data_IF_025895253446
#
_entry.id   IF_025895253446
#
_cell.length_a   1.000
_cell.length_b   1.000
_cell.length_c   1.000
_cell.angle_alpha   90.00
_cell.angle_beta   90.00
_cell.angle_gamma   90.00
#
_symmetry.space_group_name_H-M   'P 1'
#
loop_
_entity.id
_entity.type
_entity.pdbx_description
1 polymer ?
#
# COMPACT_ATOMS: atom_id res chain seq x y z
N UNK A 1 6.20 -0.15 -19.31
CA UNK A 1 5.01 0.54 -18.20
C UNK A 1 3.64 0.64 -18.50
N UNK A 2 3.02 1.78 -19.47
CA UNK A 2 1.87 1.55 -19.68
C UNK A 2 1.13 0.24 -20.59
N UNK A 3 1.88 -0.01 -21.31
CA UNK A 3 1.60 -1.50 -21.94
C UNK A 3 1.66 -2.65 -21.09
N UNK A 4 2.49 -2.65 -20.08
CA UNK A 4 2.25 -3.85 -19.31
C UNK A 4 1.40 -3.75 -18.09
N UNK A 5 0.56 -2.86 -17.80
CA UNK A 5 -0.24 -2.28 -16.76
C UNK A 5 -1.91 -2.97 -17.95
N UNK A 6 -1.60 -2.27 -18.89
CA UNK A 6 -2.84 -2.66 -19.60
C UNK A 6 -2.76 -4.36 -20.24
N UNK A 7 -1.86 -5.15 -20.00
CA UNK A 7 -1.72 -6.38 -20.50
C UNK A 7 -2.22 -6.98 -19.84
N UNK A 8 -1.62 -6.72 -17.95
CA UNK A 8 -1.67 -7.63 -17.07
C UNK A 8 -3.43 -7.15 -16.85
N UNK A 9 -4.24 -6.08 -17.13
CA UNK A 9 -5.20 -5.31 -16.39
C UNK A 9 -6.02 -6.22 -17.42
N UNK A 10 -5.83 -6.29 -18.72
CA UNK A 10 -6.57 -7.40 -19.65
C UNK A 10 -6.59 -8.73 -19.25
N UNK A 11 -5.52 -9.33 -18.95
CA UNK A 11 -5.45 -10.77 -18.46
C UNK A 11 -6.44 -10.86 -17.13
N UNK A 12 -6.08 -10.13 -16.63
CA UNK A 12 -7.07 -10.21 -15.48
C UNK A 12 -8.80 -10.46 -15.47
N UNK A 13 -8.48 -9.26 -16.46
CA UNK A 13 -10.21 -9.05 -16.48
C UNK A 13 -10.79 -10.43 -17.35
N UNK A 14 -10.25 -11.25 -18.69
CA UNK A 14 -10.42 -12.12 -18.78
C UNK A 14 -10.65 -13.63 -18.28
N UNK A 15 -9.55 -13.36 -17.09
CA UNK A 15 -9.85 -14.69 -16.12
C UNK A 15 -10.93 -14.51 -15.38
N UNK A 16 -11.03 -13.16 -14.94
CA UNK A 16 -12.11 -13.19 -14.53
C UNK A 16 -13.61 -13.42 -14.65
N UNK A 17 -13.94 -12.95 -15.87
CA UNK A 17 -14.65 -13.18 -17.24
C UNK A 17 -15.31 -14.37 -17.81
N UNK A 18 -13.99 -15.10 -17.65
CA UNK A 18 -14.02 -16.90 -17.81
C UNK A 18 -14.45 -17.73 -16.72
N UNK A 19 -14.00 -16.76 -15.53
CA UNK A 19 -14.06 -17.80 -13.75
C UNK A 19 -15.86 -17.61 -13.64
N UNK A 20 -16.05 -16.03 -14.22
CA UNK A 20 -17.73 -15.97 -13.77
C UNK A 20 -18.53 -16.45 -14.68
N UNK A 21 -18.39 -16.55 -16.27
CA UNK A 21 -19.18 -17.40 -16.73
C UNK A 21 -19.42 -19.02 -16.33
N UNK A 22 -17.92 -19.48 -16.20
CA UNK A 22 -17.99 -21.04 -15.62
C UNK A 22 -18.47 -21.50 -14.40
N UNK A 23 -18.33 -20.49 -13.32
CA UNK A 23 -19.23 -20.32 -12.06
C UNK A 23 -20.66 -20.19 -12.39
N UNK A 24 -21.29 -18.98 -13.15
CA UNK A 24 -22.72 -19.25 -13.44
C UNK A 24 -22.99 -20.60 -13.82
N UNK A 25 -22.17 -20.61 -14.96
CA UNK A 25 -23.07 -22.32 -15.83
C UNK A 25 -22.61 -24.02 -15.05
N UNK A 26 -21.71 -24.08 -14.26
CA UNK A 26 -21.71 -24.93 -13.44
C UNK A 26 -22.12 -25.04 -11.72
N UNK A 27 -21.91 -24.22 -11.18
CA UNK A 27 -22.78 -23.97 -10.03
C UNK A 27 -24.11 -22.94 -9.48
N UNK A 28 -24.39 -22.34 -10.55
CA UNK A 28 -25.26 -21.45 -10.84
C UNK A 28 -25.59 -19.56 -10.28
N UNK A 29 -25.99 -18.99 -10.54
CA UNK A 29 -26.34 -17.40 -10.36
C UNK A 29 -26.12 -17.20 -8.38
N UNK A 30 -26.68 -17.95 -8.28
CA UNK A 30 -27.42 -17.83 -6.86
C UNK A 30 -26.40 -17.78 -5.76
N UNK A 31 -25.31 -19.22 -5.75
CA UNK A 31 -24.58 -19.05 -5.08
C UNK A 31 -23.14 -17.74 -5.03
N UNK A 32 -23.04 -18.41 -6.58
CA UNK A 32 -22.18 -17.65 -7.03
C UNK A 32 -22.36 -15.59 -6.71
N UNK A 33 -23.26 -15.10 -7.02
CA UNK A 33 -23.87 -13.79 -5.91
C UNK A 33 -23.79 -13.80 -4.70
N UNK A 34 -24.05 -15.11 -3.79
CA UNK A 34 -23.66 -15.16 -2.62
C UNK A 34 -22.72 -14.96 -2.11
N UNK A 35 -21.98 -15.83 -2.20
CA UNK A 35 -19.82 -15.56 -2.41
C UNK A 35 -19.59 -14.11 -2.28
N UNK A 36 -19.59 -13.52 -3.63
CA UNK A 36 -19.50 -11.94 -4.21
C UNK A 36 -20.04 -11.28 -3.14
N UNK A 37 -21.16 -11.12 -3.08
CA UNK A 37 -21.41 -10.14 -1.38
C UNK A 37 -20.87 -10.74 -0.47
N UNK A 38 -20.65 -11.62 0.21
CA UNK A 38 -20.32 -11.87 1.36
C UNK A 38 -18.57 -11.65 1.41
N UNK A 39 -18.00 -11.62 0.09
CA UNK A 39 -16.72 -11.36 0.23
C UNK A 39 -16.37 -9.94 0.19
N UNK A 40 -17.34 -9.24 -0.81
CA UNK A 40 -17.40 -7.70 -0.63
C UNK A 40 -17.60 -7.19 0.75
N UNK A 41 -18.14 -7.41 0.71
CA UNK A 41 -18.74 -6.91 2.73
C UNK A 41 -17.36 -7.36 3.59
N UNK A 42 -16.86 -7.75 2.99
CA UNK A 42 -15.41 -8.39 3.99
C UNK A 42 -14.35 -7.96 3.49
N UNK A 43 -14.00 -7.40 2.42
CA UNK A 43 -13.00 -6.98 1.80
C UNK A 43 -13.68 -5.30 2.20
N UNK A 44 -14.70 -4.82 2.19
CA UNK A 44 -15.15 -3.27 2.51
C UNK A 44 -15.08 -3.47 4.18
N UNK A 45 -15.23 -4.30 4.79
CA UNK A 45 -14.82 -4.07 6.72
C UNK A 45 -13.53 -4.56 6.89
N UNK A 46 -12.96 -4.88 6.08
CA UNK A 46 -11.27 -5.04 6.33
C UNK A 46 -10.55 -3.59 5.55
N UNK A 47 -11.07 -3.12 4.48
CA UNK A 47 -10.56 -1.69 4.73
C UNK A 47 -10.72 -0.53 5.47
N UNK A 48 -12.20 -0.83 6.40
CA UNK A 48 -12.62 0.26 7.08
C UNK A 48 -11.32 0.04 8.45
N UNK A 49 -11.60 -1.43 8.76
CA UNK A 49 -10.73 -1.69 9.77
C UNK A 49 -9.00 -1.75 9.80
N UNK A 50 -8.61 -1.61 8.93
CA UNK A 50 -6.97 -1.52 8.52
C UNK A 50 -6.34 -0.25 8.08
N UNK A 51 -7.23 0.68 7.72
CA UNK A 51 -6.78 1.98 7.18
C UNK A 51 -7.03 2.77 7.82
N UNK A 52 -6.19 3.70 8.48
CA UNK A 52 -5.98 4.64 9.40
C UNK A 52 -6.04 5.85 9.32
N UNK A 53 -6.07 6.51 7.47
CA UNK A 53 -6.19 8.14 7.59
C UNK A 53 -7.62 7.86 7.28
N UNK A 54 -8.73 8.91 7.89
CA UNK A 54 -10.23 9.13 7.51
C UNK A 54 -10.27 9.62 6.04
N UNK A 55 -9.38 10.61 5.64
CA UNK A 55 -9.61 11.25 4.15
C UNK A 55 -9.60 10.21 2.86
N UNK A 56 -9.46 9.16 2.86
CA UNK A 56 -9.17 7.94 1.87
C UNK A 56 -9.84 7.02 2.32
N UNK A 57 -10.65 6.62 3.48
CA UNK A 57 -10.91 5.43 4.00
C UNK A 57 -11.76 5.28 3.04
N UNK A 58 -13.02 5.38 2.91
CA UNK A 58 -14.02 5.34 1.65
C UNK A 58 -13.55 4.46 0.42
N UNK A 59 -12.68 5.49 -0.26
CA UNK A 59 -12.04 5.20 -1.56
C UNK A 59 -11.54 3.30 -1.25
N UNK A 60 -10.40 3.67 -0.52
CA UNK A 60 -9.46 2.35 -0.11
C UNK A 60 -10.71 0.92 0.74
N UNK A 61 -11.53 1.55 0.85
CA UNK A 61 -12.46 0.25 1.34
C UNK A 61 -13.50 -0.36 0.30
N UNK A 62 -13.87 0.27 -0.54
CA UNK A 62 -14.00 1.19 -1.76
C UNK A 62 -13.66 -0.21 -3.08
N UNK A 63 -12.13 0.18 -2.71
CA UNK A 63 -11.15 -0.66 -3.56
C UNK A 63 -10.21 -2.30 -3.14
N UNK A 64 -10.65 -2.53 -1.72
CA UNK A 64 -10.78 -3.55 -0.98
C UNK A 64 -11.55 -4.27 -1.26
N UNK A 65 -13.08 -3.69 -1.13
CA UNK A 65 -14.19 -4.42 -1.44
C UNK A 65 -14.17 -5.46 -3.17
N UNK A 66 -13.69 -4.66 -4.19
CA UNK A 66 -13.73 -4.88 -5.25
C UNK A 66 -12.65 -5.99 -5.26
N UNK A 67 -11.23 -5.72 -4.96
CA UNK A 67 -10.18 -7.39 -4.90
C UNK A 67 -11.10 -8.61 -4.12
N UNK A 68 -11.77 -8.18 -3.38
CA UNK A 68 -12.54 -9.53 -2.80
C UNK A 68 -13.34 -10.19 -3.73
N UNK A 69 -14.36 -9.10 -4.38
CA UNK A 69 -15.33 -9.50 -5.26
C UNK A 69 -14.50 -10.87 -6.20
N UNK A 70 -13.19 -9.74 -6.97
CA UNK A 70 -12.42 -10.26 -7.66
C UNK A 70 -12.32 -12.17 -7.13
N UNK A 71 -11.35 -12.12 -5.94
CA UNK A 71 -11.39 -13.03 -5.06
C UNK A 71 -12.68 -14.12 -5.08
N UNK A 72 -13.46 -13.79 -5.07
CA UNK A 72 -15.11 -14.37 -4.89
C UNK A 72 -14.96 -15.45 -6.10
N UNK A 73 -15.02 -14.46 -6.96
CA UNK A 73 -15.32 -15.03 -8.76
C UNK A 73 -14.19 -16.07 -8.50
N UNK A 74 -13.00 -15.82 -8.64
CA UNK A 74 -12.25 -16.80 -8.86
C UNK A 74 -12.50 -18.21 -8.30
N UNK A 75 -12.12 -17.98 -6.85
CA UNK A 75 -12.82 -18.92 -5.89
C UNK A 75 -13.69 -20.39 -6.36
N UNK A 76 -14.78 -19.37 -6.40
CA UNK A 76 -15.78 -20.13 -7.25
C UNK A 76 -15.94 -20.92 -8.37
N UNK A 77 -15.66 -19.41 -9.17
CA UNK A 77 -15.78 -19.84 -10.63
C UNK A 77 -14.45 -21.04 -11.24
N UNK A 78 -13.07 -20.93 -10.67
CA UNK A 78 -11.92 -21.70 -11.07
C UNK A 78 -12.44 -23.26 -10.94
N UNK A 79 -12.81 -23.69 -9.99
CA UNK A 79 -13.22 -25.00 -9.72
C UNK A 79 -13.98 -25.79 -10.61
N UNK A 80 -14.90 -25.46 -11.51
CA UNK A 80 -15.99 -25.37 -12.19
C UNK A 80 -15.27 -26.19 -13.80
N UNK A 81 -13.84 -25.28 -13.88
CA UNK A 81 -12.99 -25.48 -14.96
C UNK A 81 -11.59 -26.40 -14.91
N UNK A 82 -11.33 -26.16 -14.03
CA UNK A 82 -9.91 -27.11 -13.18
C UNK A 82 -9.79 -28.09 -12.25
N UNK A 83 -11.43 -28.03 -11.54
CA UNK A 83 -11.56 -29.46 -10.68
C UNK A 83 -9.95 -29.51 -9.50
N UNK A 84 -9.56 -30.53 -9.29
CA UNK A 84 -8.81 -30.02 -8.41
C UNK A 84 -7.42 -29.48 -8.76
N UNK A 85 -6.97 -29.50 -9.91
CA UNK A 85 -6.14 -27.93 -10.25
C UNK A 85 -6.23 -26.86 -9.80
N UNK A 86 -7.40 -26.65 -9.71
CA UNK A 86 -7.72 -25.16 -9.25
C UNK A 86 -6.98 -24.29 -7.76
N UNK A 87 -6.99 -25.32 -7.12
CA UNK A 87 -6.53 -25.15 -5.94
C UNK A 87 -5.02 -24.75 -5.76
N UNK A 88 -4.39 -26.06 -7.02
CA UNK A 88 -2.44 -25.56 -7.43
C UNK A 88 -2.85 -24.33 -7.99
N UNK A 89 -3.67 -23.66 -9.20
CA UNK A 89 -3.12 -22.62 -9.79
C UNK A 89 -3.31 -21.43 -9.07
N UNK A 90 -4.84 -21.30 -7.83
CA UNK A 90 -4.88 -20.22 -7.15
C UNK A 90 -3.34 -20.21 -6.11
N UNK A 91 -3.01 -21.19 -5.26
CA UNK A 91 -1.54 -21.82 -4.87
C UNK A 91 -0.29 -20.68 -5.34
N UNK A 92 -0.43 -21.73 -6.68
CA UNK A 92 1.04 -21.16 -7.37
C UNK A 92 0.73 -19.09 -7.92
N UNK A 93 -0.21 -19.29 -8.03
CA UNK A 93 -0.53 -17.64 -8.64
C UNK A 93 -0.77 -16.78 -7.02
N UNK A 94 -0.90 -17.05 -6.10
CA UNK A 94 -0.92 -16.56 -4.48
C UNK A 94 0.63 -16.69 -3.90
N UNK A 95 1.22 -17.39 -4.33
CA UNK A 95 2.82 -17.86 -4.13
C UNK A 95 3.75 -16.99 -5.01
N UNK A 96 3.62 -16.76 -6.17
CA UNK A 96 3.74 -16.40 -7.28
C UNK A 96 3.25 -14.55 -6.89
N UNK A 97 2.33 -13.91 -6.77
CA UNK A 97 2.10 -12.80 -6.73
C UNK A 97 3.20 -11.55 -5.76
N UNK A 98 3.76 -11.87 -4.29
CA UNK A 98 4.65 -11.45 -3.81
C UNK A 98 5.70 -11.03 -4.84
N UNK A 99 6.08 -12.23 -5.24
CA UNK A 99 7.61 -12.40 -6.20
C UNK A 99 7.25 -11.24 -7.32
N UNK A 100 6.14 -11.56 -8.10
CA UNK A 100 5.78 -10.66 -9.41
C UNK A 100 5.53 -9.29 -9.04
N UNK A 101 5.41 -9.29 -7.69
CA UNK A 101 5.29 -7.67 -7.55
C UNK A 101 6.07 -7.15 -6.91
N UNK A 102 7.24 -7.65 -6.19
CA UNK A 102 8.60 -7.18 -5.55
C UNK A 102 9.61 -7.18 -7.28
N UNK A 103 9.19 -8.03 -8.08
CA UNK A 103 10.04 -7.83 -9.40
C UNK A 103 9.12 -6.54 -10.28
N UNK A 104 8.28 -6.81 -10.11
CA UNK A 104 7.59 -6.04 -11.07
C UNK A 104 7.66 -3.86 -10.29
N UNK A 105 7.51 -3.79 -9.04
CA UNK A 105 8.75 -3.00 -8.20
C UNK A 105 9.57 -2.60 -8.47
N UNK A 106 10.29 -3.84 -9.05
CA UNK A 106 12.31 -3.25 -9.16
C UNK A 106 12.26 -2.71 -10.57
N UNK A 107 11.30 -3.26 -11.24
CA UNK A 107 11.46 -3.02 -12.74
C UNK A 107 10.59 -1.59 -12.81
N UNK A 108 9.91 -1.17 -12.08
CA UNK A 108 8.97 0.77 -11.97
C UNK A 108 10.72 1.04 -11.80
N UNK A 109 11.52 1.69 -12.33
CA UNK A 109 12.25 2.47 -12.34
C UNK A 109 12.11 3.42 -11.25
N UNK A 110 12.81 2.85 -10.16
CA UNK A 110 13.04 3.86 -9.02
C UNK A 110 12.75 5.38 -9.61
N UNK A 111 11.97 6.25 -9.15
CA UNK A 111 11.95 7.54 -9.55
C UNK A 111 13.15 8.23 -9.44
N UNK A 112 13.95 8.10 -10.43
CA UNK A 112 15.57 8.30 -10.03
C UNK A 112 16.25 7.07 -8.76
N UNK A 113 17.13 6.61 -8.44
CA UNK A 113 17.87 6.60 -7.39
C UNK A 113 18.09 8.30 -6.72
N UNK A 114 17.65 8.23 -5.50
CA UNK A 114 17.90 9.75 -4.78
C UNK A 114 19.49 10.29 -4.80
N UNK A 115 19.38 11.11 -5.75
CA UNK A 115 20.21 11.64 -5.54
C UNK A 115 20.94 11.87 -4.07
N UNK A 116 21.69 11.01 -3.43
CA UNK A 116 22.27 11.49 -2.15
C UNK A 116 22.04 12.42 -1.98
N UNK A 117 21.14 12.92 -1.00
CA UNK A 117 20.95 14.14 -0.03
C UNK A 117 22.68 14.07 0.37
N UNK A 118 23.13 15.26 -0.02
CA UNK A 118 24.43 15.80 0.86
C UNK A 118 24.36 15.10 2.20
N UNK A 119 25.28 13.99 2.32
CA UNK A 119 25.02 12.82 3.66
C UNK A 119 24.54 13.51 4.55
N UNK A 120 23.51 13.17 5.44
CA UNK A 120 22.95 14.31 6.31
C UNK A 120 24.56 14.25 7.42
N UNK A 121 25.45 13.40 7.69
CA UNK A 121 26.59 13.33 8.28
C UNK A 121 27.84 14.49 7.87
N UNK A 122 27.20 15.04 6.73
CA UNK A 122 28.22 16.09 6.26
C UNK A 122 27.87 17.29 6.45
N UNK A 123 26.10 17.56 7.07
CA UNK A 123 25.70 18.82 6.99
C UNK A 123 25.89 19.02 8.19
N UNK A 124 26.36 20.63 8.49
CA UNK A 124 26.37 21.35 9.73
C UNK A 124 24.88 20.63 10.93
N UNK A 125 25.48 21.55 11.74
CA UNK A 125 24.27 21.19 13.27
C UNK A 125 23.32 22.30 12.52
N UNK A 126 23.87 23.69 12.55
CA UNK A 126 22.69 24.71 11.49
C UNK A 126 21.75 24.14 10.37
N UNK A 127 22.46 23.45 9.82
CA UNK A 127 21.91 22.91 8.38
C UNK A 127 21.01 21.49 8.37
N UNK A 128 21.43 21.14 9.58
CA UNK A 128 20.55 19.97 9.78
C UNK A 128 18.94 20.16 10.54
N UNK A 129 19.05 21.54 11.60
CA UNK A 129 17.87 22.17 12.23
C UNK A 129 16.87 22.78 10.90
N UNK A 130 17.95 23.42 10.28
CA UNK A 130 16.78 24.60 8.90
C UNK A 130 16.47 23.37 8.43
N UNK A 131 17.31 22.27 7.66
CA UNK A 131 15.83 21.69 6.46
C UNK A 131 15.64 20.23 7.38
N UNK A 132 15.34 20.53 8.47
CA UNK A 132 14.15 19.94 9.30
C UNK A 132 13.36 20.73 9.47
N UNK A 133 13.28 21.56 9.79
CA UNK A 133 12.40 22.94 9.74
C UNK A 133 11.42 22.93 8.27
N UNK A 134 12.49 22.93 7.43
CA UNK A 134 12.00 23.20 5.96
C UNK A 134 10.83 21.69 5.47
N UNK A 135 11.29 20.90 5.61
CA UNK A 135 10.75 19.43 6.06
C UNK A 135 9.64 19.59 6.39
N UNK A 136 9.27 19.99 7.67
CA UNK A 136 8.10 19.91 8.23
C UNK A 136 7.18 20.93 7.84
N UNK A 137 7.58 22.13 7.20
CA UNK A 137 6.79 22.70 6.68
C UNK A 137 5.93 22.46 5.38
N UNK A 138 7.09 21.58 4.44
CA UNK A 138 6.90 21.07 3.60
C UNK A 138 5.60 20.49 3.67
N UNK A 139 6.03 19.04 4.76
CA UNK A 139 4.57 18.43 4.88
C UNK A 139 3.31 19.52 5.02
N UNK A 140 3.23 19.93 6.10
CA UNK A 140 1.67 20.74 6.30
C UNK A 140 1.68 21.70 4.82
N UNK A 141 2.17 21.67 4.10
CA UNK A 141 1.57 22.85 2.75
C UNK A 141 0.47 21.51 1.72
N UNK A 142 -0.44 22.36 2.00
CA UNK A 142 -2.16 21.90 1.69
C UNK A 142 -1.96 21.24 0.03
N UNK A 143 -2.02 20.41 -0.66
CA UNK A 143 -1.83 19.26 -1.64
C UNK A 143 -0.46 18.96 -2.18
N UNK A 144 0.29 18.44 -1.27
CA UNK A 144 1.19 18.00 -1.13
C UNK A 144 0.97 16.54 -1.56
N UNK A 145 1.28 15.66 -2.58
CA UNK A 145 1.42 14.27 -2.92
C UNK A 145 1.94 13.62 -2.01
N UNK A 146 0.85 12.14 -1.70
CA UNK A 146 1.33 11.20 -0.91
C UNK A 146 2.68 10.73 -1.22
N UNK A 147 2.99 10.41 -2.18
CA UNK A 147 4.58 10.05 -2.44
C UNK A 147 5.60 10.88 -2.13
N UNK A 148 5.20 12.21 -2.17
CA UNK A 148 5.94 13.71 -1.61
C UNK A 148 6.40 13.54 -0.22
N UNK A 149 5.20 13.49 0.62
CA UNK A 149 4.88 12.95 2.11
C UNK A 149 5.68 11.83 2.60
N UNK A 150 5.40 10.82 2.05
CA UNK A 150 6.16 10.02 2.59
C UNK A 150 8.23 10.15 2.06
N UNK A 151 8.12 10.41 1.24
CA UNK A 151 9.82 10.92 0.87
C UNK A 151 10.09 11.75 1.76
N UNK A 152 9.84 13.00 2.20
CA UNK A 152 9.86 14.03 3.21
C UNK A 152 9.63 13.56 4.64
N UNK A 153 9.00 12.16 5.14
CA UNK A 153 9.14 11.84 6.29
C UNK A 153 10.43 10.69 6.48
N UNK A 154 10.66 10.69 5.56
CA UNK A 154 12.09 9.50 4.96
C UNK A 154 13.31 9.96 5.41
N UNK A 155 13.26 11.36 4.44
CA UNK A 155 14.21 12.18 4.84
C UNK A 155 14.64 12.82 6.42
N UNK A 156 12.71 13.02 7.33
CA UNK A 156 13.22 13.66 8.35
C UNK A 156 13.49 12.44 9.19
N UNK A 157 13.65 11.24 9.29
CA UNK A 157 13.75 10.24 9.78
C UNK A 157 15.59 10.20 10.18
N UNK A 158 15.89 9.98 9.12
CA UNK A 158 17.62 10.12 8.58
C UNK A 158 18.35 11.47 9.58
N UNK A 159 17.51 12.83 9.15
CA UNK A 159 17.60 14.02 10.16
C UNK A 159 18.19 13.94 11.56
N UNK A 160 16.53 13.02 11.82
CA UNK A 160 16.69 12.79 13.38
C UNK A 160 17.82 11.60 14.02
N UNK A 161 17.76 10.70 12.97
CA UNK A 161 18.97 9.92 13.53
C UNK A 161 20.05 10.36 13.66
N UNK A 162 20.66 11.68 12.84
CA UNK A 162 21.56 11.90 12.54
C UNK A 162 22.19 12.91 13.64
N UNK A 163 20.97 13.56 14.17
CA UNK A 163 20.83 14.66 15.36
C UNK A 163 21.14 14.04 17.06
N UNK A 164 20.27 12.69 16.47
CA UNK A 164 20.59 11.62 18.29
C UNK A 164 21.98 11.54 17.93
N UNK A 165 22.61 11.18 16.57
CA UNK A 165 23.89 10.43 16.98
C UNK A 165 25.14 11.60 17.57
N UNK A 166 24.68 12.50 17.26
CA UNK A 166 25.60 13.58 17.48
C UNK A 166 25.13 13.93 18.88
N UNK A 167 23.93 14.26 19.52
CA UNK A 167 23.97 14.73 20.76
C UNK A 167 22.82 13.99 20.70
N UNK A 168 23.11 12.47 21.56
CA UNK A 168 21.97 11.76 22.17
C UNK A 168 21.14 12.44 23.61
N UNK A 169 21.97 12.90 24.34
CA UNK A 169 21.65 14.06 25.55
C UNK A 169 20.81 15.22 25.50
N UNK A 170 20.82 16.00 24.26
CA UNK A 170 20.05 16.77 24.10
C UNK A 170 19.04 16.42 23.26
N UNK A 171 19.08 15.66 22.49
CA UNK A 171 18.19 14.70 22.04
C UNK A 171 16.87 14.37 22.66
N UNK A 172 17.04 13.57 23.46
CA UNK A 172 16.37 12.63 24.50
C UNK A 172 15.75 14.17 25.74
N UNK A 173 16.26 14.87 25.89
CA UNK A 173 15.53 16.16 26.94
C UNK A 173 14.50 16.92 25.51
N UNK A 174 14.94 17.18 24.71
CA UNK A 174 14.05 17.18 23.15
C UNK A 174 12.91 16.99 23.16
N UNK A 175 12.82 15.30 23.13
CA UNK A 175 12.21 14.74 22.71
C UNK A 175 10.92 14.25 24.25
N UNK A 176 11.40 14.26 25.16
CA UNK A 176 10.85 14.42 26.01
C UNK A 176 10.15 15.40 26.53
N UNK A 177 10.46 16.72 25.99
CA UNK A 177 9.43 18.12 25.96
C UNK A 177 8.37 18.22 24.56
N UNK A 178 8.81 17.20 23.70
CA UNK A 178 7.99 17.34 22.20
C UNK A 178 6.94 16.56 23.05
N UNK A 179 7.03 15.18 23.82
CA UNK A 179 5.54 14.27 24.01
C UNK A 179 5.20 14.96 24.73
N UNK A 180 5.44 15.80 26.08
CA UNK A 180 4.67 16.48 27.21
C UNK A 180 4.32 17.80 26.33
N UNK A 181 4.22 18.31 25.05
CA UNK A 181 3.46 19.08 24.33
C UNK A 181 2.23 18.95 23.33
N UNK A 182 2.29 17.49 23.45
CA UNK A 182 0.95 16.86 23.05
C UNK A 182 0.22 16.72 23.85
N UNK A 183 -1.22 17.59 24.39
CA UNK A 183 -2.33 17.27 24.51
C UNK A 183 -2.78 16.09 24.65
N UNK A 184 -2.44 15.29 25.36
CA UNK A 184 -3.76 14.29 25.36
C UNK A 184 -5.32 14.28 25.26
N UNK A 185 -5.11 15.02 23.96
CA UNK A 185 -6.89 15.54 23.45
C UNK A 185 -6.95 13.61 23.40
N UNK A 186 -7.82 13.02 24.79
CA UNK A 186 -9.04 11.95 24.88
C UNK A 186 -10.32 12.16 24.16
#
# INVERSE_FOLDING_TARGET
MRTYRAAWTWTLALLVTVSAVAGWVGVGAAPLLGAVVTLTCLGVVFGLTWTEPMEHRLRLSLTCGGWFAVVAVLIVGLPALLDVWALLVLVAVGAGTPVLVEAALSTVPSRRPVRPVDRAECLSDRDLARRWRTSQDEIRRRGCPPATVLRLVQERAQLLDEIQRRDPGGFDAWARRAVAREPQER
#
